data_IF_378392311350
#
_entry.id   IF_378392311350
#
_cell.length_a   1.000
_cell.length_b   1.000
_cell.length_c   1.000
_cell.angle_alpha   90.00
_cell.angle_beta   90.00
_cell.angle_gamma   90.00
#
_symmetry.space_group_name_H-M   'P 1'
#
loop_
_entity.id
_entity.type
_entity.pdbx_description
1 polymer ?
#
# COMPACT_ATOMS: atom_id res chain seq x y z
N UNK A 1 17.43 -13.19 8.92
CA UNK A 1 17.00 -13.52 8.06
C UNK A 1 15.30 -14.44 8.76
N UNK A 2 15.77 -15.42 9.17
CA UNK A 2 14.47 -16.08 9.68
C UNK A 2 13.23 -15.25 10.60
N UNK A 3 13.43 -14.16 10.95
CA UNK A 3 12.71 -13.41 11.79
C UNK A 3 12.10 -12.10 10.85
N UNK A 4 12.58 -11.95 10.14
CA UNK A 4 12.12 -10.80 8.99
C UNK A 4 11.07 -11.22 8.03
N UNK A 5 11.59 -12.43 7.80
CA UNK A 5 10.81 -13.22 6.39
C UNK A 5 9.63 -13.60 7.59
N UNK A 6 9.63 -14.04 9.16
CA UNK A 6 8.16 -14.03 9.53
C UNK A 6 7.04 -12.73 9.50
N UNK A 7 8.61 -11.90 10.21
CA UNK A 7 7.19 -10.31 10.14
C UNK A 7 6.88 -9.73 8.55
N UNK A 8 7.30 -10.20 7.08
CA UNK A 8 7.05 -10.04 6.43
C UNK A 8 5.38 -10.54 5.75
N UNK A 9 5.81 -12.23 6.27
CA UNK A 9 4.49 -12.93 6.09
C UNK A 9 3.58 -12.39 6.88
N UNK A 10 3.61 -12.00 8.25
CA UNK A 10 2.34 -11.43 9.33
C UNK A 10 1.87 -10.02 8.38
N UNK A 11 2.64 -9.02 7.86
CA UNK A 11 2.55 -7.96 6.95
C UNK A 11 1.79 -8.06 5.59
N UNK A 12 1.44 -9.33 5.22
CA UNK A 12 1.19 -9.29 4.29
C UNK A 12 -0.14 -10.18 4.67
N UNK A 13 -0.19 -11.31 5.61
CA UNK A 13 -1.43 -11.39 6.30
C UNK A 13 -2.38 -10.11 6.65
N UNK A 14 -1.71 -9.57 7.49
CA UNK A 14 -2.45 -7.88 7.64
C UNK A 14 -3.24 -7.14 7.04
N UNK A 15 -2.48 -6.72 5.83
CA UNK A 15 -2.87 -6.85 4.21
C UNK A 15 -3.86 -6.58 3.90
N UNK A 16 -3.69 -8.26 3.44
CA UNK A 16 -4.72 -9.37 2.94
C UNK A 16 -6.10 -8.83 3.92
N UNK A 17 -6.14 -9.18 5.10
CA UNK A 17 -7.01 -9.08 6.32
C UNK A 17 -7.73 -7.92 6.29
N UNK A 18 -7.17 -7.05 6.03
CA UNK A 18 -7.96 -5.63 6.31
C UNK A 18 -8.18 -5.32 5.14
N UNK A 19 -7.65 -5.83 3.52
CA UNK A 19 -8.47 -5.75 2.40
C UNK A 19 -9.54 -6.39 2.60
N UNK A 20 -10.13 -7.86 3.22
CA UNK A 20 -11.17 -8.44 3.25
C UNK A 20 -12.10 -7.91 3.79
N UNK A 21 -11.64 -7.17 5.18
CA UNK A 21 -12.64 -7.18 5.78
C UNK A 21 -12.99 -5.79 5.11
N UNK A 22 -12.50 -4.83 4.73
CA UNK A 22 -12.71 -3.38 3.74
C UNK A 22 -14.15 -3.56 3.12
N UNK A 23 -13.94 -4.73 2.18
CA UNK A 23 -14.64 -5.10 1.03
C UNK A 23 -15.84 -5.75 1.50
N UNK A 24 -15.86 -6.39 3.09
CA UNK A 24 -17.20 -7.18 3.42
C UNK A 24 -18.26 -6.05 4.36
N UNK A 25 -17.26 -4.93 4.93
CA UNK A 25 -18.14 -3.68 5.30
C UNK A 25 -18.44 -2.73 4.52
N UNK A 26 -17.69 -2.33 3.79
CA UNK A 26 -17.86 -1.31 3.01
C UNK A 26 -18.36 -1.37 1.44
N UNK A 27 -18.26 -2.72 1.19
CA UNK A 27 -19.03 -2.91 -0.29
C UNK A 27 -18.75 -1.80 -1.55
N UNK A 28 -17.42 -1.80 -1.43
CA UNK A 28 -16.94 -0.62 -2.42
C UNK A 28 -17.57 -0.44 -3.74
N UNK A 29 -18.07 0.16 -4.40
CA UNK A 29 -18.22 0.46 -5.78
C UNK A 29 -17.32 0.23 -6.06
N UNK A 30 -17.30 -0.32 -8.09
CA UNK A 30 -16.69 -0.48 -8.64
C UNK A 30 -15.14 1.06 -9.02
N UNK A 31 -15.71 2.07 -8.83
CA UNK A 31 -15.14 3.26 -9.32
C UNK A 31 -13.71 3.03 -7.80
N UNK A 32 -14.48 2.66 -6.72
CA UNK A 32 -13.45 2.84 -5.70
C UNK A 32 -12.63 1.39 -5.67
N UNK A 33 -12.95 0.25 -5.70
CA UNK A 33 -11.92 -0.55 -6.20
C UNK A 33 -11.07 -0.14 -7.52
N UNK A 34 -11.12 0.18 -8.22
CA UNK A 34 -10.08 0.60 -9.27
C UNK A 34 -9.20 1.67 -8.73
N UNK A 35 -9.91 2.47 -7.72
CA UNK A 35 -8.71 3.63 -6.98
C UNK A 35 -8.15 3.21 -6.01
N UNK A 36 -8.65 2.12 -5.13
CA UNK A 36 -7.50 1.45 -4.27
C UNK A 36 -6.86 0.52 -4.44
N UNK A 37 -7.17 0.00 -5.56
CA UNK A 37 -6.35 -1.15 -6.59
C UNK A 37 -5.09 -0.36 -7.19
N UNK A 38 -5.32 1.14 -7.15
CA UNK A 38 -4.17 1.52 -8.15
C UNK A 38 -3.43 2.30 -7.20
N UNK A 39 -3.73 2.89 -5.58
CA UNK A 39 -3.25 3.36 -5.22
C UNK A 39 -2.05 2.03 -4.43
N UNK A 40 -2.78 1.40 -4.08
CA UNK A 40 -1.89 0.19 -3.13
C UNK A 40 -0.77 -0.79 -4.27
N UNK A 41 -1.10 -0.46 -5.69
CA UNK A 41 -0.14 -0.78 -6.43
C UNK A 41 0.93 0.06 -6.45
N UNK A 42 0.78 1.22 -6.71
CA UNK A 42 1.19 2.34 -7.06
C UNK A 42 2.17 2.67 -5.78
N UNK A 43 1.49 2.51 -4.66
CA UNK A 43 2.54 2.71 -3.07
C UNK A 43 3.77 1.68 -3.42
N UNK A 44 3.18 -0.01 -3.41
CA UNK A 44 4.07 -1.39 -3.54
C UNK A 44 5.25 -0.47 -4.79
N UNK A 45 4.80 -0.56 -5.86
CA UNK A 45 6.10 -0.38 -6.94
C UNK A 45 6.96 1.06 -6.58
N UNK A 46 6.25 1.96 -6.22
CA UNK A 46 7.40 2.92 -5.61
C UNK A 46 8.23 2.76 -4.40
N UNK A 47 7.99 1.38 -3.45
CA UNK A 47 8.83 1.51 -2.98
C UNK A 47 9.47 0.06 -3.72
N UNK A 48 9.28 -0.51 -4.44
CA UNK A 48 10.12 -1.30 -5.35
C UNK A 48 10.78 -1.49 -6.12
N UNK A 49 10.49 -0.44 -6.76
CA UNK A 49 11.52 0.32 -8.15
C UNK A 49 12.71 1.10 -7.78
N UNK A 50 13.75 0.68 -7.70
CA UNK A 50 15.32 1.36 -7.94
C UNK A 50 14.99 3.09 -8.72
N UNK A 51 14.73 2.85 -9.80
CA UNK A 51 14.93 4.43 -10.46
C UNK A 51 14.02 5.38 -9.86
N UNK A 52 14.72 6.26 -9.57
CA UNK A 52 14.20 8.03 -9.17
C UNK A 52 13.26 7.78 -9.91
N UNK A 53 13.43 8.21 -11.21
CA UNK A 53 12.26 9.00 -12.27
C UNK A 53 11.44 8.03 -12.02
N UNK A 54 11.04 6.73 -12.04
CA UNK A 54 10.13 5.89 -11.78
C UNK A 54 9.20 6.12 -10.70
N UNK A 55 9.43 6.11 -9.77
CA UNK A 55 9.24 6.41 -8.14
C UNK A 55 9.02 7.74 -8.11
N UNK A 56 9.31 8.92 -8.88
CA UNK A 56 8.36 9.94 -9.10
C UNK A 56 7.03 9.84 -9.33
N UNK A 57 6.87 9.22 -10.98
CA UNK A 57 5.57 8.94 -11.51
C UNK A 57 5.19 7.73 -10.73
N UNK A 58 5.32 7.05 -9.96
CA UNK A 58 4.68 6.45 -8.73
C UNK A 58 4.09 7.31 -7.90
N UNK A 59 4.94 8.24 -7.40
CA UNK A 59 4.76 8.93 -6.14
C UNK A 59 3.63 10.14 -6.88
N UNK A 60 3.50 10.27 -8.04
CA UNK A 60 2.69 11.33 -8.95
C UNK A 60 1.25 10.47 -8.45
N UNK A 61 1.22 9.48 -8.90
CA UNK A 61 0.10 8.58 -9.41
C UNK A 61 -0.94 7.89 -7.98
N UNK A 62 -0.41 8.04 -6.91
CA UNK A 62 -0.26 7.76 -5.60
C UNK A 62 -1.02 9.00 -4.86
N UNK A 63 -0.55 10.17 -4.98
CA UNK A 63 -0.72 11.34 -4.69
C UNK A 63 -2.15 11.87 -5.86
N UNK A 64 -2.35 11.57 -7.01
CA UNK A 64 -3.16 11.69 -7.44
C UNK A 64 -4.61 11.14 -7.25
N UNK A 65 -4.62 9.68 -6.99
CA UNK A 65 -5.28 8.68 -6.60
C UNK A 65 -6.10 9.00 -4.86
N UNK A 66 -4.73 9.61 -4.51
CA UNK A 66 -5.32 10.08 -2.62
C UNK A 66 -6.15 11.08 -2.96
N UNK A 67 -6.03 12.11 -3.79
CA UNK A 67 -6.90 13.38 -4.02
C UNK A 67 -8.24 13.02 -4.40
N UNK A 68 -8.50 11.79 -5.74
CA UNK A 68 -9.68 11.80 -5.98
C UNK A 68 -10.17 11.28 -5.28
N UNK A 69 -10.04 10.45 -4.39
CA UNK A 69 -10.14 9.81 -3.30
C UNK A 69 -10.87 10.74 -2.14
N UNK A 70 -10.11 11.44 -1.47
CA UNK A 70 -10.85 12.50 -1.14
C UNK A 70 -11.82 13.29 -1.37
N UNK A 71 -11.42 13.72 -2.64
CA UNK A 71 -12.81 14.48 -3.02
C UNK A 71 -13.87 13.26 -3.24
N UNK A 72 -13.97 12.16 -3.96
CA UNK A 72 -14.90 11.21 -3.61
C UNK A 72 -15.67 11.02 -1.86
N UNK A 73 -14.89 11.17 -1.05
CA UNK A 73 -15.29 10.88 0.55
C UNK A 73 -15.62 11.87 1.39
N UNK A 74 -14.74 12.97 1.04
CA UNK A 74 -14.67 14.39 1.64
C UNK A 74 -16.26 15.10 2.16
N UNK A 75 -17.27 14.88 2.03
CA UNK A 75 -18.19 14.60 2.12
C UNK A 75 -19.21 14.02 3.34
N UNK A 76 -18.43 12.97 3.67
CA UNK A 76 -18.89 12.06 4.66
C UNK A 76 -18.68 10.84 5.59
N UNK A 77 -17.25 10.52 4.84
CA UNK A 77 -17.07 8.59 5.77
C UNK A 77 -15.37 8.98 5.83
N UNK A 78 -14.64 9.79 7.02
CA UNK A 78 -13.41 9.43 7.11
C UNK A 78 -12.71 7.98 7.88
N UNK A 79 -13.94 7.06 8.19
CA UNK A 79 -14.02 5.93 8.94
C UNK A 79 -13.21 4.69 7.33
N UNK A 80 -14.18 5.27 6.55
CA UNK A 80 -13.72 4.51 4.72
C UNK A 80 -11.98 5.09 4.78
N UNK A 81 -11.83 6.16 4.50
CA UNK A 81 -10.36 6.83 4.49
C UNK A 81 -9.24 5.83 5.08
N UNK A 82 -9.77 5.90 7.10
CA UNK A 82 -8.91 5.33 7.58
C UNK A 82 -8.88 3.99 7.28
N UNK A 83 -9.50 3.17 7.09
CA UNK A 83 -9.79 1.37 6.36
C UNK A 83 -8.88 1.25 5.53
N UNK A 84 -9.21 1.99 4.76
CA UNK A 84 -8.04 1.95 3.83
C UNK A 84 -6.65 2.09 3.94
N UNK A 85 -6.18 3.46 4.62
CA UNK A 85 -4.83 3.34 5.00
C UNK A 85 -4.16 2.15 5.67
N UNK A 86 -4.93 1.60 6.27
CA UNK A 86 -4.67 -0.03 7.07
C UNK A 86 -4.46 -0.85 6.44
N UNK A 87 -5.32 -0.79 5.58
CA UNK A 87 -5.10 -1.99 4.20
C UNK A 87 -3.73 -1.79 3.02
N UNK A 88 -3.04 -0.18 3.28
CA UNK A 88 -2.38 -0.21 2.02
C UNK A 88 -0.62 -0.03 3.04
N UNK A 89 -0.86 0.22 4.36
CA UNK A 89 0.40 0.28 5.42
C UNK A 89 1.09 -0.81 5.90
N UNK A 90 0.39 -2.17 6.11
CA UNK A 90 0.92 -3.08 6.59
C UNK A 90 1.54 -3.82 4.75
N UNK A 91 1.15 -3.81 3.51
CA UNK A 91 1.83 -3.94 2.18
C UNK A 91 3.08 -2.94 2.08
N UNK A 92 2.71 -1.96 2.16
CA UNK A 92 4.54 -0.95 2.40
C UNK A 92 5.19 -1.01 3.23
N UNK A 93 4.66 -1.44 4.16
CA UNK A 93 5.86 -1.80 5.54
C UNK A 93 6.29 -3.20 4.91
N UNK A 94 5.70 -3.99 4.19
CA UNK A 94 5.95 -5.42 4.05
C UNK A 94 7.60 -5.46 2.66
N UNK A 95 7.02 -4.82 1.70
CA UNK A 95 7.81 -4.00 0.68
C UNK A 95 9.03 -2.84 1.20
N UNK A 96 9.04 -2.36 2.25
CA UNK A 96 10.03 -1.56 2.52
C UNK A 96 11.00 -2.76 3.61
N UNK A 97 10.67 -3.85 4.53
CA UNK A 97 11.48 -4.59 4.82
C UNK A 97 11.89 -5.45 4.16
N UNK A 98 11.41 -5.51 2.51
CA UNK A 98 11.65 -6.30 1.41
C UNK A 98 13.21 -5.77 0.82
N UNK A 99 13.12 -4.32 0.79
CA UNK A 99 14.40 -3.33 0.56
C UNK A 99 15.10 -3.21 1.47
N UNK A 100 14.79 -3.24 2.93
CA UNK A 100 15.77 -3.05 3.83
C UNK A 100 16.92 -4.60 3.83
N UNK A 101 16.18 -5.30 3.64
CA UNK A 101 17.00 -6.53 3.61
C UNK A 101 18.08 -6.41 2.10
N UNK A 102 17.40 -6.51 0.95
CA UNK A 102 18.36 -6.31 -0.26
C UNK A 102 19.52 -5.31 0.28
N UNK A 103 19.53 -4.10 0.49
CA UNK A 103 20.32 -2.98 0.90
C UNK A 103 21.24 -3.75 1.97
N UNK A 104 20.84 -4.24 3.07
CA UNK A 104 21.57 -5.16 3.90
C UNK A 104 22.76 -6.08 3.39
N UNK A 105 22.16 -6.70 2.83
CA UNK A 105 22.67 -7.89 1.59
C UNK A 105 23.72 -7.24 0.86
N UNK A 106 23.71 -6.20 0.14
CA UNK A 106 24.64 -5.60 -0.36
C UNK A 106 25.35 -4.99 0.20
N UNK A 107 25.24 -4.68 1.22
CA UNK A 107 26.75 -3.69 2.31
C UNK A 107 27.29 -4.71 2.78
N UNK A 108 26.63 -6.22 2.93
CA UNK A 108 27.34 -7.29 3.46
C UNK A 108 28.35 -7.90 2.35
N UNK A 109 28.36 -7.46 1.34
CA UNK A 109 29.62 -7.94 0.74
C UNK A 109 30.87 -7.26 0.15
#
# INVERSE_FOLDING_TARGET
MKGLNIIKGVLMLLGGGFWIGYLWIYRPEIEEYSLIIGITMSVVFMVLVKSFFLKTIFFLLCGSGFLLYLDMFMWGDVRRFTAMLLVAAPMASAALLHLAEQASEEEGE
#
